data_IF_434235491279
#
_entry.id   IF_434235491279
#
_cell.length_a   1.000
_cell.length_b   1.000
_cell.length_c   1.000
_cell.angle_alpha   90.00
_cell.angle_beta   90.00
_cell.angle_gamma   90.00
#
_symmetry.space_group_name_H-M   'P 1'
#
loop_
_entity.id
_entity.type
_entity.pdbx_description
1 polymer ?
#
# COMPACT_ATOMS: atom_id res chain seq x y z
N UNK A 1 3.14 29.67 4.57
CA UNK A 1 4.67 28.70 4.42
C UNK A 1 5.63 28.88 3.67
N UNK A 2 4.67 28.34 1.77
CA UNK A 2 4.84 27.73 0.62
C UNK A 2 5.27 28.96 0.20
N UNK A 3 4.46 30.30 0.32
CA UNK A 3 4.88 31.98 -0.66
C UNK A 3 6.42 31.71 -0.25
N UNK A 4 6.80 31.47 0.89
CA UNK A 4 8.24 31.89 1.20
C UNK A 4 8.80 31.19 0.99
N UNK A 5 9.15 29.67 -0.35
CA UNK A 5 9.55 28.89 -0.56
C UNK A 5 9.72 27.53 0.90
N UNK A 6 9.05 27.85 1.26
CA UNK A 6 9.28 26.69 2.75
C UNK A 6 8.02 25.60 2.67
N UNK A 7 8.51 24.29 2.36
CA UNK A 7 7.39 23.09 1.47
C UNK A 7 7.38 22.35 2.92
N UNK A 8 6.73 21.06 2.92
CA UNK A 8 6.46 20.24 3.54
C UNK A 8 7.88 19.56 4.59
N UNK A 9 8.80 19.20 3.96
CA UNK A 9 9.98 18.40 4.45
C UNK A 9 10.71 19.39 5.50
N UNK A 10 10.86 20.96 4.71
CA UNK A 10 11.37 21.89 5.64
C UNK A 10 10.89 22.15 7.18
N UNK A 11 9.68 21.78 7.07
CA UNK A 11 8.73 22.22 8.69
C UNK A 11 8.91 20.86 9.76
N UNK A 12 9.51 20.01 9.03
CA UNK A 12 10.23 18.76 9.53
C UNK A 12 11.97 19.30 9.77
N UNK A 13 12.06 19.38 9.11
CA UNK A 13 13.79 19.64 9.19
C UNK A 13 14.78 18.45 8.37
N UNK A 14 13.84 17.94 7.27
CA UNK A 14 14.00 16.67 6.60
C UNK A 14 14.66 17.14 5.20
N UNK A 15 15.62 16.71 4.88
CA UNK A 15 16.43 16.83 3.60
C UNK A 15 16.07 15.98 2.66
N UNK A 16 14.80 16.27 1.59
CA UNK A 16 14.23 15.14 0.60
C UNK A 16 15.45 14.46 0.07
N UNK A 17 15.11 13.36 -0.69
CA UNK A 17 16.40 12.61 -1.73
C UNK A 17 16.65 13.69 -3.12
N UNK A 18 17.75 12.53 -3.24
CA UNK A 18 17.88 13.35 -4.93
C UNK A 18 17.07 12.88 -5.91
N UNK A 19 15.84 12.27 -5.89
CA UNK A 19 15.19 11.80 -7.06
C UNK A 19 15.06 13.12 -7.81
N UNK A 20 14.33 14.19 -7.40
CA UNK A 20 13.72 15.30 -8.23
C UNK A 20 14.61 16.68 -7.26
N UNK A 21 14.49 17.60 -8.60
CA UNK A 21 14.68 18.80 -8.18
C UNK A 21 14.29 19.93 -7.67
N UNK A 22 14.17 19.80 -6.55
CA UNK A 22 13.80 20.46 -5.36
C UNK A 22 13.69 22.29 -5.71
N UNK A 23 15.45 22.39 -6.08
CA UNK A 23 15.53 23.86 -6.51
C UNK A 23 14.92 24.51 -7.30
N UNK A 24 14.61 24.02 -8.59
CA UNK A 24 14.29 24.22 -9.58
C UNK A 24 12.42 24.07 -9.15
N UNK A 25 11.80 23.62 -8.79
CA UNK A 25 10.44 23.68 -7.97
C UNK A 25 10.44 24.63 -7.35
N UNK A 26 11.11 24.57 -6.30
CA UNK A 26 10.56 26.04 -5.31
C UNK A 26 11.05 27.21 -6.09
N UNK A 27 11.28 27.60 -6.68
CA UNK A 27 11.79 28.74 -7.81
C UNK A 27 10.52 29.21 -8.61
N UNK A 28 9.89 27.58 -9.31
CA UNK A 28 8.49 27.59 -10.06
C UNK A 28 7.53 28.26 -9.09
N UNK A 29 7.81 27.80 -8.12
CA UNK A 29 6.55 27.87 -6.82
C UNK A 29 6.15 29.51 -6.28
N UNK A 30 7.90 30.06 -5.94
CA UNK A 30 7.97 31.53 -5.50
C UNK A 30 7.54 32.31 -6.33
N UNK A 31 7.91 32.05 -7.90
CA UNK A 31 7.33 32.43 -9.40
C UNK A 31 5.83 32.68 -9.62
N UNK A 32 5.15 31.61 -10.07
CA UNK A 32 4.20 31.28 -10.19
C UNK A 32 2.92 31.50 -8.63
N UNK A 33 3.23 30.69 -7.63
CA UNK A 33 2.52 30.70 -6.88
C UNK A 33 1.87 28.95 -6.92
N UNK A 34 0.98 28.97 -6.14
CA UNK A 34 0.53 27.47 -6.01
C UNK A 34 -1.25 27.69 -6.27
N UNK A 35 -1.94 26.58 -6.82
CA UNK A 35 -3.28 27.21 -6.59
C UNK A 35 -4.11 26.36 -5.50
N UNK A 36 -3.81 25.21 -5.08
CA UNK A 36 -3.68 24.59 -3.66
C UNK A 36 -3.27 24.91 -2.47
N UNK A 37 -3.89 24.96 -1.29
CA UNK A 37 -3.39 25.44 -0.38
C UNK A 37 -2.53 24.05 0.74
N UNK A 38 -3.36 22.77 0.28
CA UNK A 38 -3.15 21.56 0.83
C UNK A 38 -3.28 20.51 -0.79
N UNK A 39 -2.31 19.28 -0.64
CA UNK A 39 -2.44 18.63 -1.62
C UNK A 39 -2.95 16.93 -1.26
N UNK A 40 -1.82 16.98 -0.36
CA UNK A 40 -1.70 15.69 -0.38
C UNK A 40 -2.22 15.10 1.39
N UNK A 41 -3.19 14.01 1.30
CA UNK A 41 -3.56 13.19 2.55
C UNK A 41 -3.92 11.93 2.15
N UNK A 42 -3.52 10.88 2.51
CA UNK A 42 -3.57 9.00 2.10
C UNK A 42 -4.89 9.25 3.19
N UNK A 43 -5.64 8.47 2.26
CA UNK A 43 -7.12 8.47 3.02
C UNK A 43 -7.16 6.71 3.26
N UNK A 44 -8.46 6.12 3.84
CA UNK A 44 -8.85 4.93 3.89
C UNK A 44 -9.42 4.46 2.44
N UNK A 45 -9.02 3.62 1.77
CA UNK A 45 -9.17 3.25 0.36
C UNK A 45 -10.20 1.60 0.28
N UNK A 46 -10.39 1.13 1.89
CA UNK A 46 -11.15 0.13 1.35
C UNK A 46 -12.08 -0.32 -0.02
N UNK A 47 -12.89 0.30 -0.19
CA UNK A 47 -14.01 0.13 -1.02
C UNK A 47 -13.17 0.11 -2.72
N UNK A 48 -11.96 1.01 -2.65
CA UNK A 48 -11.09 1.54 -4.22
C UNK A 48 -10.23 0.14 -4.42
N UNK A 49 -9.80 0.44 -3.52
CA UNK A 49 -8.18 -0.85 -3.08
C UNK A 49 -8.86 -1.89 -3.66
N UNK A 50 -10.22 -2.75 -3.31
CA UNK A 50 -10.89 -4.08 -2.96
C UNK A 50 -11.59 -3.86 -4.54
N UNK A 51 -11.96 -3.10 -5.24
CA UNK A 51 -12.25 -3.04 -6.56
C UNK A 51 -11.33 -2.98 -7.62
N UNK A 52 -10.17 -2.63 -7.37
CA UNK A 52 -8.56 -2.22 -7.93
C UNK A 52 -7.93 -4.12 -7.65
N UNK A 53 -8.32 -4.37 -6.76
CA UNK A 53 -7.61 -6.05 -6.19
C UNK A 53 -6.48 -5.22 -5.82
N UNK A 54 -6.11 -4.57 -4.59
CA UNK A 54 -4.72 -3.87 -4.54
C UNK A 54 -5.50 -3.73 -2.84
N UNK A 55 -4.11 -3.93 -1.89
CA UNK A 55 -4.44 -3.79 0.08
C UNK A 55 -4.52 -2.31 -0.18
N UNK A 56 -5.35 -2.15 1.21
CA UNK A 56 -5.67 -1.13 1.85
C UNK A 56 -4.23 -0.16 1.77
N UNK A 57 -4.51 1.28 1.22
CA UNK A 57 -3.86 2.67 1.57
C UNK A 57 -2.00 2.27 1.49
N UNK A 58 -1.66 2.58 2.74
CA UNK A 58 -0.24 2.50 2.98
C UNK A 58 0.17 0.86 4.23
N UNK A 59 -1.18 0.55 4.15
CA UNK A 59 -0.78 -0.71 5.46
C UNK A 59 -0.16 -1.97 4.75
N UNK A 60 0.52 -2.86 5.58
CA UNK A 60 0.66 -3.55 5.17
C UNK A 60 -0.33 -4.78 5.29
N UNK A 61 -0.28 -5.98 4.39
CA UNK A 61 -1.24 -7.17 4.21
C UNK A 61 -1.49 -7.44 5.70
N UNK A 62 -2.34 -7.47 5.98
CA UNK A 62 -3.00 -7.84 7.36
C UNK A 62 -2.88 -8.99 7.58
N UNK A 63 -3.38 -10.34 6.50
CA UNK A 63 -2.99 -11.50 6.76
C UNK A 63 -3.00 -11.94 5.13
N UNK A 64 -2.55 -13.46 4.87
CA UNK A 64 -1.94 -13.74 3.63
C UNK A 64 -3.04 -14.39 3.24
N UNK A 65 -4.19 -14.76 4.16
CA UNK A 65 -5.55 -15.70 3.74
C UNK A 65 -7.19 -14.65 4.54
N UNK A 66 -7.71 -14.43 3.89
CA UNK A 66 -8.92 -13.19 4.45
C UNK A 66 -10.07 -14.53 3.67
N UNK A 67 -11.02 -13.91 4.51
CA UNK A 67 -12.47 -13.88 4.43
C UNK A 67 -13.17 -13.33 3.73
N UNK A 68 -13.92 -13.20 2.59
CA UNK A 68 -14.66 -12.31 1.69
C UNK A 68 -16.16 -12.90 1.54
N UNK A 69 -17.08 -11.87 2.37
CA UNK A 69 -18.53 -12.30 2.33
C UNK A 69 -19.24 -11.52 1.21
N UNK A 70 -19.92 -12.27 0.54
CA UNK A 70 -20.56 -11.83 -0.81
C UNK A 70 -21.95 -12.32 -0.61
N UNK A 71 -22.92 -12.04 -1.70
CA UNK A 71 -24.31 -12.12 -1.64
C UNK A 71 -24.74 -13.90 -1.87
N UNK A 72 -23.62 -14.61 -2.26
CA UNK A 72 -24.09 -15.89 -2.59
C UNK A 72 -22.62 -16.84 -1.46
N UNK A 73 -22.40 -15.99 -0.52
CA UNK A 73 -21.24 -16.92 0.28
C UNK A 73 -20.27 -16.21 0.77
N UNK A 74 -19.53 -17.16 1.54
CA UNK A 74 -18.19 -16.87 1.83
C UNK A 74 -17.14 -17.24 1.34
N UNK A 75 -16.32 -16.32 0.67
CA UNK A 75 -15.27 -16.57 -0.09
C UNK A 75 -13.76 -16.37 0.42
N UNK A 76 -12.69 -17.58 1.13
CA UNK A 76 -11.28 -17.72 1.27
C UNK A 76 -10.52 -16.83 0.26
N UNK A 77 -10.15 -15.81 0.30
CA UNK A 77 -9.02 -15.37 -0.75
C UNK A 77 -8.01 -15.32 -0.38
N UNK A 78 -6.94 -15.92 -0.86
CA UNK A 78 -5.62 -15.54 -0.76
C UNK A 78 -4.69 -14.51 -1.26
N UNK A 79 -3.86 -14.11 -0.52
CA UNK A 79 -2.83 -12.88 -0.86
C UNK A 79 -2.32 -13.64 -2.19
N UNK A 80 -2.69 -12.35 -3.77
CA UNK A 80 -1.99 -13.05 -5.14
C UNK A 80 -1.30 -13.47 -5.21
N UNK A 81 -0.05 -12.82 -4.44
CA UNK A 81 1.58 -12.59 -4.51
C UNK A 81 2.13 -14.18 -3.84
N UNK A 82 1.30 -14.37 -2.74
CA UNK A 82 2.16 -15.38 -2.11
C UNK A 82 1.48 -16.81 -3.10
N UNK A 83 0.48 -16.86 -3.43
CA UNK A 83 -0.32 -18.28 -3.94
C UNK A 83 0.36 -18.10 -5.92
N UNK A 84 1.04 -16.87 -6.29
CA UNK A 84 1.72 -16.96 -7.08
C UNK A 84 3.26 -17.37 -7.23
N UNK A 85 3.88 -17.03 -6.05
CA UNK A 85 4.77 -17.59 -5.81
C UNK A 85 5.42 -19.37 -5.15
N UNK A 86 4.53 -19.43 -4.24
CA UNK A 86 3.77 -21.14 -3.77
C UNK A 86 4.17 -21.96 -5.26
N UNK A 87 3.00 -21.56 -6.31
CA UNK A 87 2.42 -21.94 -7.70
C UNK A 87 3.66 -22.30 -8.63
N UNK A 88 4.35 -21.20 -8.86
CA UNK A 88 5.98 -20.89 -9.30
C UNK A 88 7.31 -22.17 -8.84
N UNK A 89 7.15 -22.21 -7.34
CA UNK A 89 8.15 -22.62 -6.48
C UNK A 89 7.40 -24.56 -6.56
N UNK A 90 5.97 -24.75 -6.56
CA UNK A 90 5.57 -26.05 -6.89
C UNK A 90 5.30 -26.56 -5.73
N UNK A 91 4.92 -26.23 -4.55
CA UNK A 91 4.52 -25.73 -3.07
C UNK A 91 3.32 -25.29 -2.92
N UNK A 92 2.54 -25.30 -3.85
CA UNK A 92 0.71 -24.73 -3.66
C UNK A 92 0.34 -26.19 -3.55
N UNK A 93 -0.45 -26.68 -2.38
CA UNK A 93 -0.61 -27.69 -2.05
C UNK A 93 -2.14 -27.29 -1.30
N UNK A 94 -3.22 -28.45 -1.21
CA UNK A 94 -4.04 -27.77 -0.36
C UNK A 94 -4.12 -28.16 1.20
N UNK A 95 -2.98 -28.86 1.61
CA UNK A 95 -2.27 -29.33 2.69
C UNK A 95 -1.30 -27.76 3.23
N UNK A 96 -0.72 -27.25 2.20
CA UNK A 96 -0.64 -25.80 2.62
C UNK A 96 -1.65 -24.84 3.02
N UNK A 97 -2.48 -24.96 1.84
CA UNK A 97 -3.35 -23.63 2.12
C UNK A 97 -4.18 -24.02 3.82
N UNK A 98 -4.45 -24.88 3.91
CA UNK A 98 -4.91 -25.66 5.51
C UNK A 98 -4.24 -25.05 6.60
N UNK A 99 -2.81 -25.13 6.36
CA UNK A 99 -1.90 -24.69 7.31
C UNK A 99 -1.78 -23.26 7.34
N UNK A 100 -2.06 -22.61 6.26
CA UNK A 100 -1.84 -20.85 6.19
C UNK A 100 -3.23 -20.41 7.04
N UNK A 101 -4.38 -21.30 6.61
CA UNK A 101 -5.86 -20.72 7.15
C UNK A 101 -5.56 -20.99 8.49
N UNK A 102 -4.80 -22.80 9.31
CA UNK A 102 -4.53 -22.67 10.96
C UNK A 102 -3.69 -21.78 11.15
N UNK A 103 -2.65 -21.37 10.68
CA UNK A 103 -1.31 -20.50 11.11
C UNK A 103 -2.08 -19.26 11.03
N UNK A 104 -3.98 -18.46 10.99
CA UNK A 104 -3.98 -17.26 10.80
C UNK A 104 -3.77 -16.13 9.82
N UNK A 105 -3.21 -17.06 8.29
CA UNK A 105 -2.96 -16.21 7.69
C UNK A 105 -1.64 -15.85 7.44
N UNK A 106 -0.50 -16.97 8.53
CA UNK A 106 0.84 -16.78 8.37
C UNK A 106 1.65 -17.43 7.80
N UNK A 107 2.83 -17.42 7.06
CA UNK A 107 3.56 -18.43 6.47
C UNK A 107 4.67 -18.61 7.03
N UNK A 108 5.06 -18.29 8.28
CA UNK A 108 6.08 -18.39 9.07
C UNK A 108 6.72 -19.71 9.69
N UNK A 109 5.25 -20.72 9.66
CA UNK A 109 5.15 -21.79 10.06
C UNK A 109 5.54 -23.16 9.43
N UNK A 110 5.23 -23.14 8.24
CA UNK A 110 5.49 -23.56 7.11
C UNK A 110 6.59 -24.41 7.02
N UNK A 111 7.25 -25.83 7.37
CA UNK A 111 8.70 -26.22 6.81
C UNK A 111 9.04 -26.07 5.58
#
# INVERSE_FOLDING_TARGET
PVSKGVLQPDMWGVTPSDRWDWGALREMIVRNGIRNSLLVAPMPTASTSQILGNNECFEPYTSNIYSRRVLSGEFVVVNKHLLHDLTELGLWSPAVKNKIIYDDGSVQKIP
#
